data_IF_696039374908
#
_entry.id   IF_696039374908
#
_cell.length_a   1.000
_cell.length_b   1.000
_cell.length_c   1.000
_cell.angle_alpha   90.00
_cell.angle_beta   90.00
_cell.angle_gamma   90.00
#
_symmetry.space_group_name_H-M   'P 1'
#
loop_
_entity.id
_entity.type
_entity.pdbx_description
1 polymer ?
#
# COMPACT_ATOMS: atom_id res chain seq x y z
N UNK A 1 -8.44 -25.06 17.29
CA UNK A 1 -6.92 -24.40 16.39
C UNK A 1 -7.12 -22.96 15.98
N UNK A 2 -5.96 -22.19 15.75
CA UNK A 2 -6.41 -20.65 15.87
C UNK A 2 -5.85 -20.80 14.03
N UNK A 3 -6.60 -20.32 13.44
CA UNK A 3 -6.16 -20.20 11.94
C UNK A 3 -5.51 -19.33 11.66
N UNK A 4 -4.27 -19.52 10.18
CA UNK A 4 -3.46 -18.54 9.85
C UNK A 4 -3.99 -18.12 8.24
N UNK A 5 -3.23 -16.89 8.35
CA UNK A 5 -4.14 -16.40 6.92
C UNK A 5 -2.80 -16.34 6.22
N UNK A 6 -2.79 -15.81 4.51
CA UNK A 6 -1.28 -15.37 4.53
C UNK A 6 -1.83 -14.54 3.26
N UNK A 7 -0.86 -13.38 3.20
CA UNK A 7 -1.64 -12.70 2.40
C UNK A 7 -0.35 -12.44 1.12
N UNK A 8 -0.52 -12.47 0.71
CA UNK A 8 0.39 -12.47 -0.89
C UNK A 8 0.30 -10.93 -1.81
N UNK A 9 1.51 -10.19 -1.71
CA UNK A 9 1.82 -8.80 -1.95
C UNK A 9 1.01 -7.72 -0.98
N UNK A 10 1.89 -6.98 -0.83
CA UNK A 10 1.79 -5.17 -0.32
C UNK A 10 2.04 -4.80 -0.77
N UNK A 11 1.03 -4.57 -1.75
CA UNK A 11 0.65 -3.98 -2.86
C UNK A 11 -0.93 -2.74 -2.27
N UNK A 12 -1.58 -2.01 -2.74
CA UNK A 12 -2.68 -1.35 -1.98
C UNK A 12 -3.45 -2.30 -1.35
N UNK A 13 -4.38 -3.17 -2.24
CA UNK A 13 -5.06 -4.02 -2.14
C UNK A 13 -4.30 -5.17 -0.74
N UNK A 14 -3.32 -5.53 -0.94
CA UNK A 14 -2.53 -6.15 0.75
C UNK A 14 -3.22 -5.31 1.93
N UNK A 15 -2.47 -4.56 1.68
CA UNK A 15 -2.22 -3.09 2.94
C UNK A 15 -4.22 -2.49 2.99
N UNK A 16 -4.36 -2.44 2.39
CA UNK A 16 -6.22 -2.82 2.69
C UNK A 16 -7.12 -3.75 3.36
N UNK A 17 -6.25 -5.42 3.22
CA UNK A 17 -6.56 -6.50 3.89
C UNK A 17 -6.44 -6.44 5.04
N UNK A 18 -4.73 -6.08 5.22
CA UNK A 18 -4.29 -6.04 7.08
C UNK A 18 -4.65 -4.68 7.68
N UNK A 19 -5.16 -3.66 7.24
CA UNK A 19 -5.73 -2.63 7.97
C UNK A 19 -7.33 -3.21 8.25
N UNK A 20 -7.95 -3.89 7.53
CA UNK A 20 -9.14 -4.24 7.49
C UNK A 20 -9.33 -4.79 9.45
N UNK A 21 -8.21 -6.13 8.59
CA UNK A 21 -7.92 -6.90 10.17
C UNK A 21 -7.36 -6.36 11.65
N UNK A 22 -6.76 -5.57 11.16
CA UNK A 22 -6.59 -4.40 12.47
C UNK A 22 -7.67 -3.34 12.88
N UNK A 23 -8.09 -2.99 12.13
CA UNK A 23 -9.02 -2.26 12.85
C UNK A 23 -10.76 -3.24 13.45
N UNK A 24 -10.71 -4.25 12.74
CA UNK A 24 -11.61 -5.37 13.58
C UNK A 24 -10.85 -5.62 14.85
N UNK A 25 -9.77 -5.78 14.64
CA UNK A 25 -8.69 -6.62 16.40
C UNK A 25 -9.22 -5.06 17.11
N UNK A 26 -8.71 -4.19 16.60
CA UNK A 26 -8.97 -2.73 17.52
C UNK A 26 -10.08 -2.99 18.40
N UNK A 27 -11.32 -3.28 17.33
CA UNK A 27 -12.75 -3.47 18.07
C UNK A 27 -12.97 -4.82 19.00
N UNK A 28 -12.06 -5.00 19.38
CA UNK A 28 -11.87 -6.18 20.04
C UNK A 28 -12.54 -7.95 19.14
N UNK A 29 -12.47 -7.78 18.07
CA UNK A 29 -12.87 -8.88 17.45
C UNK A 29 -11.72 -9.67 17.74
N UNK A 30 -11.85 -11.20 17.65
CA UNK A 30 -10.70 -12.51 17.96
C UNK A 30 -10.02 -12.37 16.06
N UNK A 31 -9.14 -12.58 15.88
CA UNK A 31 -8.35 -12.30 14.32
C UNK A 31 -7.31 -13.66 14.42
N UNK A 32 -7.30 -14.10 13.10
CA UNK A 32 -6.32 -15.10 12.78
C UNK A 32 -5.19 -14.88 13.17
N UNK A 33 -3.93 -15.46 12.80
CA UNK A 33 -2.59 -15.18 12.82
C UNK A 33 -2.34 -14.59 11.34
N UNK A 34 -1.95 -13.55 10.77
CA UNK A 34 -1.49 -13.04 9.69
C UNK A 34 -0.34 -13.34 9.48
N UNK A 35 -0.01 -13.22 8.20
CA UNK A 35 1.56 -13.11 7.54
C UNK A 35 1.44 -12.59 6.05
N UNK A 36 2.21 -11.69 6.09
CA UNK A 36 2.49 -10.72 4.45
C UNK A 36 3.18 -11.25 3.71
N UNK A 37 3.01 -11.61 3.20
CA UNK A 37 4.88 -12.06 1.71
C UNK A 37 4.24 -10.86 0.83
N UNK A 38 5.57 -10.36 0.82
CA UNK A 38 5.91 -9.20 -0.38
C UNK A 38 7.42 -9.38 -1.40
N UNK A 39 7.67 -9.77 -1.94
CA UNK A 39 8.80 -10.51 -3.18
C UNK A 39 9.59 -8.95 -3.21
N UNK A 40 9.21 -7.49 -3.08
CA UNK A 40 9.78 -6.82 -3.36
C UNK A 40 10.66 -6.25 -1.70
N UNK A 41 11.76 -5.38 -1.55
CA UNK A 41 12.10 -5.07 -0.45
C UNK A 41 11.22 -4.28 0.57
N UNK A 42 10.10 -3.81 0.37
CA UNK A 42 9.19 -2.81 0.61
C UNK A 42 8.04 -3.50 -0.29
N UNK A 43 7.07 -2.37 1.06
CA UNK A 43 5.74 -2.14 0.39
C UNK A 43 4.93 -1.08 -0.23
N UNK A 44 4.20 -0.71 -1.18
CA UNK A 44 3.25 0.15 -1.92
C UNK A 44 3.29 -0.50 -3.27
N UNK A 45 3.60 -2.01 -3.26
CA UNK A 45 3.41 -2.58 -4.73
C UNK A 45 3.79 -1.84 -6.31
N UNK A 46 2.92 -1.69 -6.81
CA UNK A 46 3.82 -0.55 -8.03
C UNK A 46 3.95 0.43 -8.18
N UNK A 47 3.28 1.48 -6.65
CA UNK A 47 3.68 2.57 -6.52
C UNK A 47 4.81 2.97 -5.47
N UNK A 48 5.64 2.01 -5.34
CA UNK A 48 6.81 1.90 -5.19
C UNK A 48 7.68 1.76 -6.01
N UNK A 49 7.98 2.67 -6.59
CA UNK A 49 8.76 2.72 -8.33
C UNK A 49 10.01 2.83 -8.01
N UNK A 50 10.43 2.24 -8.90
CA UNK A 50 11.70 1.89 -9.34
C UNK A 50 12.57 2.22 -10.57
N UNK A 51 13.45 3.02 -11.15
CA UNK A 51 14.12 3.19 -11.83
C UNK A 51 14.96 1.59 -12.85
N UNK A 52 14.70 0.68 -12.07
CA UNK A 52 15.46 -0.56 -12.40
C UNK A 52 14.79 -1.31 -13.33
N UNK A 53 15.19 -1.42 -14.15
CA UNK A 53 14.74 -2.78 -14.92
C UNK A 53 16.00 -4.29 -15.24
N UNK A 54 15.07 -4.88 -16.00
CA UNK A 54 15.92 -6.46 -15.94
C UNK A 54 15.96 -7.06 -14.41
N UNK A 55 16.41 -7.60 -13.73
CA UNK A 55 16.43 -8.84 -12.94
C UNK A 55 16.75 -8.13 -11.80
N UNK A 56 15.86 -8.60 -10.91
CA UNK A 56 16.43 -7.86 -9.16
C UNK A 56 17.28 -8.81 -8.72
N UNK A 57 17.72 -8.46 -7.47
CA UNK A 57 18.75 -9.37 -6.52
C UNK A 57 18.24 -10.48 -6.28
N UNK A 58 16.58 -10.98 -6.46
CA UNK A 58 16.47 -12.07 -6.44
C UNK A 58 15.92 -13.23 -7.57
N UNK A 59 16.42 -12.49 -8.86
CA UNK A 59 16.89 -13.08 -9.88
C UNK A 59 15.22 -12.76 -10.74
N UNK A 60 13.88 -12.08 -10.00
CA UNK A 60 13.11 -12.14 -10.62
C UNK A 60 12.74 -10.71 -11.58
N UNK A 61 12.50 -10.60 -12.69
CA UNK A 61 12.12 -9.29 -13.06
C UNK A 61 11.85 -8.41 -12.90
N UNK A 62 12.38 -7.04 -13.37
CA UNK A 62 12.14 -5.72 -12.03
C UNK A 62 11.35 -4.65 -13.58
N UNK A 63 10.18 -5.47 -13.80
CA UNK A 63 9.63 -4.50 -14.30
C UNK A 63 8.35 -3.92 -14.19
N UNK A 64 7.35 -2.76 -13.94
CA UNK A 64 6.49 -1.82 -13.78
C UNK A 64 5.87 -1.11 -14.79
N UNK A 65 4.66 -1.03 -14.97
CA UNK A 65 3.98 0.27 -15.84
C UNK A 65 4.20 1.87 -14.56
N UNK A 66 4.92 1.44 -13.95
CA UNK A 66 4.80 2.83 -13.13
C UNK A 66 6.56 3.49 -13.90
N UNK A 67 5.80 4.51 -14.33
CA UNK A 67 7.23 5.75 -14.75
C UNK A 67 7.55 6.93 -13.58
N UNK A 68 8.66 7.80 -13.74
CA UNK A 68 8.86 8.65 -12.35
C UNK A 68 8.15 9.93 -12.45
N UNK A 69 7.39 10.40 -13.44
CA UNK A 69 6.50 11.46 -13.29
C UNK A 69 5.28 11.27 -13.96
N UNK A 70 5.13 10.03 -13.67
CA UNK A 70 3.49 9.48 -13.77
C UNK A 70 2.59 10.33 -12.76
N UNK A 71 1.38 10.80 -13.03
CA UNK A 71 0.56 11.39 -12.47
C UNK A 71 -0.54 10.08 -12.70
N UNK A 72 -1.63 10.12 -11.41
CA UNK A 72 -2.65 9.83 -11.22
C UNK A 72 -3.83 9.68 -12.51
N UNK A 73 -3.91 8.74 -13.02
CA UNK A 73 -5.85 9.20 -14.32
C UNK A 73 -6.87 8.91 -13.37
N UNK A 74 -6.99 8.36 -12.24
CA UNK A 74 -8.07 8.74 -11.40
C UNK A 74 -8.07 9.29 -10.05
N UNK A 75 -8.87 10.32 -9.83
CA UNK A 75 -9.22 10.75 -8.73
C UNK A 75 -8.92 10.76 -7.27
N UNK A 76 -8.41 11.33 -6.27
CA UNK A 76 -7.86 11.36 -5.04
C UNK A 76 -8.66 10.15 -4.25
N UNK A 77 -10.20 10.52 -4.39
CA UNK A 77 -11.25 10.49 -3.74
C UNK A 77 -11.20 8.42 -4.07
N UNK A 78 -11.27 7.99 -4.74
CA UNK A 78 -10.80 6.87 -5.73
C UNK A 78 -9.45 5.54 -5.24
N UNK A 79 -8.85 6.83 -5.01
CA UNK A 79 -7.51 6.36 -4.20
C UNK A 79 -6.97 6.15 -2.78
N UNK A 80 -7.99 6.85 -1.95
CA UNK A 80 -7.73 7.16 -0.83
C UNK A 80 -8.24 5.46 0.27
N UNK A 81 -7.97 5.63 1.24
CA UNK A 81 -8.95 4.54 2.14
C UNK A 81 -10.28 4.79 2.79
N UNK A 82 -10.99 4.56 2.96
CA UNK A 82 -11.95 4.55 3.76
C UNK A 82 -12.14 5.29 5.02
N UNK A 83 -10.71 5.34 5.37
CA UNK A 83 -11.27 5.47 7.41
C UNK A 83 -9.28 6.15 7.24
N UNK A 84 -8.63 6.44 6.40
CA UNK A 84 -7.76 7.82 6.43
C UNK A 84 -7.58 7.80 4.68
N UNK A 85 -7.45 9.49 4.38
CA UNK A 85 -8.02 10.00 3.41
C UNK A 85 -6.68 10.78 3.20
N UNK A 86 -6.55 11.64 2.30
CA UNK A 86 -5.61 12.27 1.77
C UNK A 86 -5.52 13.73 2.76
N UNK A 87 -6.28 13.89 2.64
CA UNK A 87 -6.65 15.48 3.56
C UNK A 87 -6.12 15.19 5.06
N UNK A 88 -6.57 14.10 5.74
CA UNK A 88 -6.06 13.52 6.42
C UNK A 88 -4.80 13.46 7.05
N UNK A 89 -3.96 12.57 6.00
CA UNK A 89 -2.64 12.52 6.17
C UNK A 89 -1.97 13.76 5.95
N UNK A 90 -2.22 14.89 4.73
CA UNK A 90 -1.00 15.91 4.37
C UNK A 90 -1.86 17.24 5.23
N UNK A 91 -2.59 17.06 5.91
CA UNK A 91 -3.64 18.26 6.79
C UNK A 91 -4.15 19.22 6.03
N UNK A 92 -4.76 19.39 4.55
CA UNK A 92 -4.67 20.30 3.56
C UNK A 92 -5.22 19.51 1.95
N UNK A 93 -6.08 20.31 1.93
CA UNK A 93 -6.58 19.54 0.60
C UNK A 93 -5.29 19.36 -0.33
N UNK A 94 -5.34 18.06 -1.47
CA UNK A 94 -4.78 18.10 -2.66
C UNK A 94 -5.43 17.98 -3.89
N UNK A 95 -3.89 18.26 -4.97
CA UNK A 95 -5.12 18.05 -6.51
C UNK A 95 -5.71 16.99 -6.73
N UNK A 96 -6.72 16.93 -7.41
CA UNK A 96 -7.77 15.96 -7.36
C UNK A 96 -7.30 14.75 -8.42
N UNK A 97 -6.31 14.68 -8.94
CA UNK A 97 -5.47 13.71 -9.66
C UNK A 97 -3.76 14.00 -9.15
N UNK A 98 -3.52 13.58 -8.22
CA UNK A 98 -1.80 13.75 -7.70
C UNK A 98 -0.67 12.87 -8.21
N UNK A 99 0.20 13.42 -8.09
CA UNK A 99 1.60 12.39 -8.24
C UNK A 99 1.30 11.18 -7.62
N UNK A 100 2.56 10.59 -8.31
CA UNK A 100 2.57 8.97 -7.95
C UNK A 100 2.94 9.47 -6.21
N UNK A 101 4.42 9.67 -6.23
CA UNK A 101 4.91 10.04 -4.70
C UNK A 101 3.38 10.40 -3.72
N UNK A 102 2.88 11.43 -3.91
CA UNK A 102 1.69 11.77 -2.82
C UNK A 102 1.20 10.46 -2.75
N UNK A 103 0.64 9.51 -3.73
CA UNK A 103 0.00 8.59 -3.53
C UNK A 103 0.79 7.03 -2.61
N UNK A 104 2.19 6.90 -3.06
CA UNK A 104 3.07 6.06 -2.47
C UNK A 104 3.50 6.98 -0.52
N UNK A 105 2.97 7.99 -0.96
CA UNK A 105 3.43 8.62 0.72
C UNK A 105 2.45 7.98 1.34
N UNK A 106 1.17 8.07 0.77
CA UNK A 106 -0.23 7.75 1.97
C UNK A 106 -0.09 6.55 2.22
N UNK A 107 0.17 5.60 0.83
CA UNK A 107 0.38 3.96 1.06
C UNK A 107 1.86 3.68 2.14
N UNK A 108 2.62 4.18 2.60
CA UNK A 108 3.87 4.19 3.06
C UNK A 108 3.54 4.37 4.76
N UNK A 109 3.43 5.80 4.95
CA UNK A 109 2.72 6.42 5.84
C UNK A 109 1.78 5.75 6.80
N UNK A 110 0.38 5.38 6.00
CA UNK A 110 -0.49 4.43 6.61
C UNK A 110 -0.50 3.23 7.26
N UNK A 111 1.17 2.76 6.97
CA UNK A 111 1.27 0.99 7.65
C UNK A 111 2.27 1.26 8.57
N UNK A 112 3.26 2.16 8.31
CA UNK A 112 3.74 2.47 9.33
C UNK A 112 3.50 3.04 10.73
N UNK A 113 2.46 3.77 10.73
CA UNK A 113 1.18 4.04 12.01
C UNK A 113 0.88 2.64 12.64
N UNK A 114 0.99 1.47 12.07
CA UNK A 114 0.19 0.17 12.55
C UNK A 114 1.35 -0.37 12.94
N UNK A 115 2.59 -0.45 12.69
CA UNK A 115 3.64 -1.25 13.48
C UNK A 115 3.68 -0.30 15.06
#
# INVERSE_FOLDING_TARGET
MRKRIAIIGAGPSGLAQLRAFQSAKEKGASIPELVCYEKQSDWGGLWNYTWRTGTDAAGDPCHGSMYRYLWSNGPKEGLEFADYTFEEHFGETIASFPPREVLFCLLYTSDAADE
#
